data_IF_253267102868
#
_entry.id   IF_253267102868
#
_cell.length_a   1.000
_cell.length_b   1.000
_cell.length_c   1.000
_cell.angle_alpha   90.00
_cell.angle_beta   90.00
_cell.angle_gamma   90.00
#
_symmetry.space_group_name_H-M   'P 1'
#
loop_
_entity.id
_entity.type
_entity.pdbx_description
1 polymer ?
#
# COMPACT_ATOMS: atom_id res chain seq x y z
N UNK A 1 -20.99 -62.41 25.70
CA UNK A 1 -21.45 -61.59 25.98
C UNK A 1 -19.83 -60.27 24.93
N UNK A 2 -20.64 -59.92 24.57
CA UNK A 2 -20.43 -58.41 23.52
C UNK A 2 -20.23 -57.28 24.05
N UNK A 3 -18.86 -56.65 24.53
CA UNK A 3 -18.72 -55.16 25.10
C UNK A 3 -17.36 -55.13 25.33
N UNK A 4 -17.01 -54.48 23.97
CA UNK A 4 -15.45 -53.72 23.75
C UNK A 4 -15.64 -52.91 22.40
N UNK A 5 -16.27 -52.00 22.47
CA UNK A 5 -16.25 -50.84 21.46
C UNK A 5 -16.85 -49.73 21.39
N UNK A 6 -16.03 -48.46 22.25
CA UNK A 6 -16.05 -47.20 22.43
C UNK A 6 -15.13 -46.55 22.93
N UNK A 7 -13.88 -46.36 22.53
CA UNK A 7 -12.55 -45.68 23.13
C UNK A 7 -11.90 -45.32 22.36
N UNK A 8 -12.41 -44.44 20.55
CA UNK A 8 -11.25 -43.65 19.32
C UNK A 8 -12.09 -42.59 19.53
N UNK A 9 -13.32 -42.13 19.98
CA UNK A 9 -13.99 -41.11 19.08
C UNK A 9 -14.43 -39.48 19.41
N UNK A 10 -13.63 -39.53 21.52
CA UNK A 10 -13.28 -38.35 22.01
C UNK A 10 -12.04 -37.43 21.47
N UNK A 11 -10.69 -38.09 20.85
CA UNK A 11 -9.51 -37.59 20.50
C UNK A 11 -9.66 -36.54 19.40
N UNK A 12 -10.11 -37.06 18.26
CA UNK A 12 -10.34 -36.47 16.71
C UNK A 12 -11.38 -35.16 17.34
N UNK A 13 -11.59 -35.31 17.65
CA UNK A 13 -13.30 -33.91 17.90
C UNK A 13 -12.61 -32.84 18.69
N UNK A 14 -11.53 -33.33 19.65
CA UNK A 14 -10.79 -32.09 20.71
C UNK A 14 -9.86 -31.84 19.88
N UNK A 15 -9.48 -32.50 19.08
CA UNK A 15 -8.29 -31.93 18.08
C UNK A 15 -8.74 -30.88 17.06
N UNK A 16 -9.98 -31.62 16.62
CA UNK A 16 -10.16 -30.37 15.56
C UNK A 16 -11.14 -29.27 16.05
N UNK A 17 -11.64 -29.58 17.20
CA UNK A 17 -12.18 -27.56 18.04
C UNK A 17 -10.74 -26.68 18.38
N UNK A 18 -9.53 -27.64 18.72
CA UNK A 18 -8.30 -27.07 19.09
C UNK A 18 -7.75 -26.10 17.81
N UNK A 19 -7.63 -26.99 16.67
CA UNK A 19 -7.25 -26.39 15.58
C UNK A 19 -7.72 -24.90 15.02
N UNK A 20 -9.38 -25.21 15.08
CA UNK A 20 -10.16 -24.65 14.59
C UNK A 20 -9.94 -23.27 15.63
N UNK A 21 -10.05 -23.40 16.97
CA UNK A 21 -10.08 -22.11 17.84
C UNK A 21 -8.37 -21.48 17.74
N UNK A 22 -7.25 -22.16 17.98
CA UNK A 22 -5.86 -21.23 17.21
C UNK A 22 -6.48 -20.74 15.54
N UNK A 23 -6.58 -21.39 14.47
CA UNK A 23 -6.84 -20.54 13.63
C UNK A 23 -7.68 -19.32 13.69
N UNK A 24 -8.98 -19.57 14.43
CA UNK A 24 -9.71 -17.88 14.03
C UNK A 24 -8.77 -17.10 15.60
N UNK A 25 -8.46 -17.77 16.13
CA UNK A 25 -7.45 -16.88 17.11
C UNK A 25 -6.35 -15.71 16.38
N UNK A 26 -5.54 -16.66 15.61
CA UNK A 26 -4.45 -16.36 14.41
C UNK A 26 -5.15 -15.39 13.46
N UNK A 27 -6.22 -15.41 13.33
CA UNK A 27 -6.63 -14.26 12.19
C UNK A 27 -7.13 -13.21 13.11
N UNK A 28 -7.59 -13.59 14.06
CA UNK A 28 -8.06 -12.14 14.48
C UNK A 28 -6.69 -11.26 14.98
N UNK A 29 -5.69 -11.74 15.54
CA UNK A 29 -4.07 -10.91 15.49
C UNK A 29 -3.48 -10.20 14.30
N UNK A 30 -3.71 -11.26 13.44
CA UNK A 30 -3.53 -10.50 12.10
C UNK A 30 -4.32 -9.46 11.22
N UNK A 31 -5.51 -9.29 11.63
CA UNK A 31 -6.29 -8.53 11.57
C UNK A 31 -6.55 -7.23 12.01
N UNK A 32 -5.89 -7.05 13.65
CA UNK A 32 -5.66 -6.17 14.39
C UNK A 32 -4.40 -6.25 14.42
N UNK A 33 -3.38 -6.57 14.22
CA UNK A 33 -2.17 -6.56 13.75
C UNK A 33 -2.06 -5.34 11.96
N UNK A 34 -2.32 -5.95 10.65
CA UNK A 34 -2.67 -5.16 9.52
C UNK A 34 -3.46 -3.99 10.10
N UNK A 35 -4.54 -3.69 10.68
CA UNK A 35 -5.14 -2.74 11.19
C UNK A 35 -4.44 -1.55 11.79
N UNK A 36 -3.40 -1.74 12.91
CA UNK A 36 -2.87 -1.23 13.58
C UNK A 36 -1.36 -0.82 12.70
N UNK A 37 -1.05 -1.36 11.81
CA UNK A 37 0.36 -0.93 10.73
C UNK A 37 -0.47 -0.17 9.58
N UNK A 38 -1.84 -0.43 9.24
CA UNK A 38 -2.14 0.56 8.15
C UNK A 38 -2.49 2.15 8.77
N UNK A 39 -2.69 2.02 10.40
CA UNK A 39 -3.28 3.40 10.92
C UNK A 39 -1.81 3.64 11.02
N UNK A 40 -1.01 3.35 10.95
CA UNK A 40 0.70 4.00 11.34
C UNK A 40 1.17 4.06 10.23
N UNK A 41 1.22 3.77 9.05
CA UNK A 41 1.22 4.02 7.38
C UNK A 41 0.59 5.10 6.82
N UNK A 42 -0.90 5.34 7.26
CA UNK A 42 -1.65 6.52 7.21
C UNK A 42 -1.05 7.99 7.83
N UNK A 43 -1.31 7.37 9.15
CA UNK A 43 -0.76 8.79 9.77
C UNK A 43 0.50 9.35 9.57
N UNK A 44 1.67 8.38 9.00
CA UNK A 44 2.67 8.44 9.21
C UNK A 44 2.71 9.18 7.68
N UNK A 45 2.20 8.95 6.71
CA UNK A 45 1.65 9.68 5.04
C UNK A 45 1.12 11.08 5.21
N UNK A 46 0.26 11.54 6.17
CA UNK A 46 -0.93 12.23 6.00
C UNK A 46 -0.50 13.85 5.87
N UNK A 47 0.73 13.96 6.08
CA UNK A 47 1.48 15.06 5.61
C UNK A 47 1.11 15.78 4.01
N UNK A 48 2.14 14.77 3.40
CA UNK A 48 2.25 14.52 2.29
C UNK A 48 0.68 14.41 1.37
N UNK A 49 0.08 13.15 2.00
CA UNK A 49 -0.92 12.99 0.59
C UNK A 49 -1.74 14.43 0.79
N UNK A 50 -2.29 14.73 2.48
CA UNK A 50 -3.08 15.96 2.64
C UNK A 50 -2.50 17.26 1.89
N UNK A 51 -1.38 17.75 1.66
CA UNK A 51 -0.67 18.35 0.40
C UNK A 51 -1.24 18.16 -1.00
N UNK A 52 -0.81 17.12 -1.07
CA UNK A 52 -1.13 16.86 -2.83
C UNK A 52 -2.26 16.96 -2.79
N UNK A 53 -3.17 16.37 -2.46
CA UNK A 53 -4.88 16.14 -2.48
C UNK A 53 -5.34 16.99 -2.17
N UNK A 54 -5.06 18.25 -1.51
CA UNK A 54 -5.68 19.37 -1.70
C UNK A 54 -5.00 20.98 -2.64
N UNK A 55 -3.79 20.73 -2.98
CA UNK A 55 -3.59 20.90 -4.03
C UNK A 55 -4.43 21.12 -5.43
N UNK A 56 -4.11 19.35 -5.31
CA UNK A 56 -5.04 19.16 -6.71
C UNK A 56 -6.47 19.02 -6.68
N UNK A 57 -7.11 19.30 -6.14
CA UNK A 57 -8.86 19.59 -5.65
C UNK A 57 -8.78 21.34 -5.89
N UNK A 58 -8.09 21.67 -5.47
CA UNK A 58 -7.65 22.86 -5.57
C UNK A 58 -7.83 23.78 -7.05
N UNK A 59 -6.60 23.18 -7.74
CA UNK A 59 -7.06 23.20 -8.90
C UNK A 59 -7.88 23.11 -9.62
N UNK A 60 -8.84 22.05 -9.38
CA UNK A 60 -9.85 21.11 -10.02
C UNK A 60 -11.16 21.67 -9.94
N UNK A 61 -11.43 22.53 -8.90
CA UNK A 61 -11.94 23.53 -8.37
C UNK A 61 -12.62 24.78 -8.65
N UNK A 62 -11.63 25.43 -9.08
CA UNK A 62 -11.51 26.49 -9.44
C UNK A 62 -12.49 26.89 -11.24
N UNK A 63 -12.38 25.67 -11.68
CA UNK A 63 -12.71 26.12 -13.15
C UNK A 63 -13.46 24.76 -13.50
N UNK A 64 -14.68 25.36 -14.59
CA UNK A 64 -15.57 23.94 -15.00
C UNK A 64 -14.90 23.09 -15.92
N UNK A 65 -13.35 23.79 -16.69
CA UNK A 65 -13.44 23.02 -17.58
C UNK A 65 -11.87 22.28 -17.94
N UNK A 66 -11.10 20.81 -18.14
CA UNK A 66 -10.06 20.91 -18.06
C UNK A 66 -9.13 21.39 -19.06
N UNK A 67 -8.30 22.52 -18.50
CA UNK A 67 -7.60 23.33 -19.54
C UNK A 67 -5.99 23.25 -19.35
N UNK A 68 -5.08 23.93 -19.62
CA UNK A 68 -3.80 24.05 -19.70
C UNK A 68 -3.61 24.54 -18.78
N UNK A 69 -4.01 25.42 -17.47
CA UNK A 69 -4.06 25.70 -16.74
C UNK A 69 -4.72 25.03 -15.33
N UNK A 70 -5.24 23.55 -15.55
CA UNK A 70 -5.79 22.59 -14.67
C UNK A 70 -4.18 21.70 -14.71
N UNK A 71 -3.83 21.46 -15.75
CA UNK A 71 -3.15 20.36 -16.23
C UNK A 71 -1.56 21.26 -15.74
N UNK A 72 -1.31 22.00 -15.92
CA UNK A 72 0.09 22.46 -15.19
C UNK A 72 -0.12 22.53 -13.74
N UNK A 73 -1.38 22.62 -13.22
CA UNK A 73 -0.93 22.78 -11.74
C UNK A 73 -1.14 21.45 -11.28
N UNK A 74 -1.94 20.24 -11.67
CA UNK A 74 -1.51 18.68 -11.52
C UNK A 74 -0.08 18.12 -11.57
N UNK A 75 0.32 18.98 -12.63
CA UNK A 75 1.71 18.48 -12.95
C UNK A 75 3.30 19.16 -11.76
N UNK A 76 2.47 20.85 -11.35
CA UNK A 76 3.17 21.26 -9.91
C UNK A 76 3.42 20.44 -8.97
N UNK A 77 2.14 20.15 -8.59
CA UNK A 77 1.57 19.20 -7.55
C UNK A 77 2.50 18.16 -7.38
N UNK A 78 2.01 17.53 -8.81
CA UNK A 78 3.13 15.88 -8.66
C UNK A 78 4.94 16.06 -8.19
N UNK A 79 5.16 17.10 -8.77
CA UNK A 79 6.83 17.55 -8.83
C UNK A 79 7.00 18.12 -7.65
N UNK A 80 6.60 19.17 -6.59
CA UNK A 80 6.12 19.28 -5.72
C UNK A 80 6.74 18.24 -4.71
N UNK A 81 5.61 17.26 -4.92
CA UNK A 81 5.59 15.78 -4.22
C UNK A 81 7.20 14.58 -4.56
N UNK A 82 7.86 15.34 -5.07
CA UNK A 82 8.83 14.47 -5.16
C UNK A 82 8.39 13.32 -6.07
N UNK A 83 7.58 13.03 -6.74
CA UNK A 83 7.58 12.11 -8.19
C UNK A 83 8.25 12.05 -9.02
N UNK A 84 8.72 13.18 -9.30
CA UNK A 84 10.07 13.71 -10.28
C UNK A 84 9.35 13.26 -11.99
N UNK A 85 10.13 14.39 -12.80
CA UNK A 85 9.69 14.93 -13.80
C UNK A 85 9.33 13.66 -15.04
N UNK A 86 10.31 12.84 -15.32
CA UNK A 86 9.88 11.57 -16.16
C UNK A 86 8.38 11.07 -15.84
N UNK A 87 8.50 10.74 -14.31
CA UNK A 87 7.01 10.06 -14.13
C UNK A 87 5.84 11.05 -14.15
N UNK A 88 5.68 12.16 -13.91
CA UNK A 88 5.28 13.14 -13.48
C UNK A 88 4.67 13.55 -15.15
N UNK A 89 5.50 13.91 -15.84
CA UNK A 89 4.85 13.34 -17.58
C UNK A 89 4.27 12.34 -17.91
N UNK A 90 4.93 10.77 -17.87
CA UNK A 90 3.80 10.06 -18.01
C UNK A 90 2.62 9.93 -17.75
N UNK A 91 2.16 10.10 -15.99
CA UNK A 91 0.97 10.33 -15.72
C UNK A 91 0.13 11.26 -16.24
N UNK A 92 0.54 12.81 -16.62
CA UNK A 92 0.01 13.21 -16.78
C UNK A 92 -0.53 13.27 -18.50
N UNK A 93 0.72 12.42 -19.23
CA UNK A 93 -0.19 12.58 -20.71
C UNK A 93 -1.24 11.13 -20.67
N UNK A 94 -1.15 10.26 -19.68
CA UNK A 94 -2.68 9.29 -19.46
C UNK A 94 -3.49 9.38 -18.67
N UNK A 95 -3.05 11.31 -17.90
CA UNK A 95 -4.93 11.72 -17.88
C UNK A 95 -5.15 12.53 -18.42
N UNK A 96 -4.21 13.22 -19.44
CA UNK A 96 -5.04 13.34 -20.82
C UNK A 96 -5.75 12.82 -21.73
N UNK A 97 -4.78 11.51 -22.08
CA UNK A 97 -5.51 10.32 -22.47
C UNK A 97 -6.87 10.08 -22.03
N UNK A 98 -7.57 9.95 -20.69
CA UNK A 98 -8.83 9.47 -20.26
C UNK A 98 -9.58 10.75 -20.28
N UNK A 99 -8.93 11.92 -20.28
CA UNK A 99 -9.72 13.23 -19.69
C UNK A 99 -9.11 14.35 -20.82
N UNK A 100 -9.40 14.11 -21.96
CA UNK A 100 -9.12 15.44 -23.04
C UNK A 100 -9.30 16.81 -22.74
N UNK A 101 -8.51 17.10 -23.14
CA UNK A 101 -8.50 19.23 -22.96
C UNK A 101 -10.07 19.65 -23.48
N UNK A 102 -10.07 20.42 -22.54
CA UNK A 102 -11.66 21.10 -22.84
C UNK A 102 -12.99 20.19 -22.40
N UNK A 103 -12.69 19.14 -21.79
CA UNK A 103 -14.17 18.34 -21.72
C UNK A 103 -14.27 18.95 -20.14
N UNK A 104 -15.43 18.78 -19.41
CA UNK A 104 -16.49 19.69 -18.26
C UNK A 104 -15.25 18.54 -17.41
N UNK A 105 -15.28 19.83 -16.19
CA UNK A 105 -14.12 18.81 -14.88
C UNK A 105 -15.66 18.41 -14.04
N UNK A 106 -15.56 16.53 -13.88
CA UNK A 106 -15.75 16.17 -12.67
C UNK A 106 -14.51 15.36 -12.39
N UNK A 107 -14.48 16.39 -10.74
CA UNK A 107 -13.00 16.26 -9.79
C UNK A 107 -13.09 15.11 -9.24
N UNK A 108 -13.99 14.10 -9.01
CA UNK A 108 -14.08 12.85 -8.41
C UNK A 108 -13.51 11.91 -9.47
N UNK A 109 -13.91 11.82 -11.06
CA UNK A 109 -13.65 10.98 -11.63
C UNK A 109 -12.15 11.08 -12.01
N UNK A 110 -11.36 12.66 -12.16
CA UNK A 110 -10.15 13.04 -12.20
C UNK A 110 -9.28 12.43 -11.38
N UNK A 111 -9.58 12.57 -9.90
CA UNK A 111 -8.88 11.94 -8.98
C UNK A 111 -8.89 10.49 -8.74
N UNK A 112 -10.00 9.94 -9.24
CA UNK A 112 -9.99 8.51 -9.33
C UNK A 112 -9.18 7.93 -10.20
N UNK A 113 -9.12 8.57 -11.47
CA UNK A 113 -8.02 8.24 -12.73
C UNK A 113 -6.95 8.54 -12.55
N UNK A 114 -6.16 9.65 -11.36
CA UNK A 114 -4.76 9.92 -11.34
C UNK A 114 -4.46 8.88 -10.13
N UNK A 115 -5.29 8.26 -9.05
CA UNK A 115 -5.12 7.08 -8.09
C UNK A 115 -4.80 6.18 -8.76
N UNK A 116 -5.36 5.77 -9.94
CA UNK A 116 -5.29 4.32 -10.75
C UNK A 116 -3.74 4.69 -11.38
N UNK A 117 -3.24 5.88 -11.76
CA UNK A 117 -2.46 5.93 -12.88
C UNK A 117 -1.04 5.98 -11.45
N UNK A 118 -1.62 6.42 -10.52
CA UNK A 118 -0.43 6.28 -9.35
C UNK A 118 0.36 5.06 -9.03
N UNK A 119 -1.01 4.36 -8.94
CA UNK A 119 -1.22 3.22 -8.27
C UNK A 119 -0.42 2.09 -9.65
N UNK A 120 -0.67 2.14 -10.99
CA UNK A 120 -0.24 1.66 -11.91
C UNK A 120 1.20 1.59 -11.95
N UNK A 121 2.10 2.87 -11.69
CA UNK A 121 3.18 3.23 -11.18
C UNK A 121 3.93 2.46 -10.52
N UNK A 122 3.26 2.11 -9.29
CA UNK A 122 4.24 1.26 -8.19
C UNK A 122 3.89 -0.24 -8.63
N UNK A 123 3.60 -0.77 -9.57
CA UNK A 123 2.72 -1.91 -9.44
C UNK A 123 3.93 -2.99 -10.70
N UNK A 124 5.20 -2.04 -10.81
CA UNK A 124 6.37 -2.63 -11.66
C UNK A 124 7.11 -2.70 -10.52
N UNK A 125 7.15 -2.94 -9.62
CA UNK A 125 8.14 -2.81 -8.37
C UNK A 125 8.42 -4.26 -7.81
N UNK A 126 9.30 -5.08 -8.02
CA UNK A 126 9.04 -6.86 -7.93
C UNK A 126 8.50 -7.37 -6.36
N UNK A 127 8.00 -8.28 -6.26
CA UNK A 127 7.60 -9.21 -5.07
C UNK A 127 8.27 -9.18 -4.17
N UNK A 128 7.91 -9.23 -3.22
CA UNK A 128 9.19 -9.38 -1.80
C UNK A 128 9.70 -10.51 -2.45
N UNK A 129 10.55 -10.59 -1.71
CA UNK A 129 11.96 -11.97 -1.74
C UNK A 129 11.37 -12.84 -1.52
N UNK A 130 11.10 -14.44 -2.08
CA UNK A 130 10.31 -15.41 -0.98
C UNK A 130 11.90 -15.84 -0.49
N UNK A 131 11.91 -15.48 0.78
CA UNK A 131 12.63 -15.94 1.30
C UNK A 131 12.24 -17.67 1.89
N UNK A 132 12.25 -18.40 0.94
CA UNK A 132 12.10 -20.15 1.14
C UNK A 132 13.81 -20.46 2.00
N UNK A 133 13.33 -21.09 2.65
CA UNK A 133 15.27 -21.27 3.43
C UNK A 133 15.39 -22.37 3.56
N UNK A 134 15.87 -22.89 2.99
CA UNK A 134 16.89 -24.34 3.48
C UNK A 134 18.38 -23.92 3.93
N UNK A 135 18.13 -23.02 5.14
CA UNK A 135 19.60 -22.62 5.19
C UNK A 135 19.05 -20.72 5.74
N UNK A 136 20.30 -20.04 6.64
CA UNK A 136 20.41 -18.86 6.94
C UNK A 136 20.25 -17.98 5.99
N UNK A 137 19.32 -16.88 6.21
CA UNK A 137 19.20 -15.89 4.84
C UNK A 137 19.95 -14.58 5.00
N UNK A 138 20.89 -14.33 4.78
CA UNK A 138 22.23 -13.67 4.77
C UNK A 138 21.62 -11.88 3.93
N UNK A 139 21.39 -11.03 4.66
CA UNK A 139 21.31 -9.41 4.17
C UNK A 139 22.43 -8.55 4.43
N UNK A 140 22.58 -7.89 3.26
CA UNK A 140 23.69 -7.50 3.40
C UNK A 140 23.22 -5.71 2.91
N UNK A 141 23.28 -4.60 3.77
CA UNK A 141 22.57 -3.40 4.02
C UNK A 141 23.75 -1.80 3.76
N UNK A 142 23.49 -1.35 2.62
CA UNK A 142 24.43 -0.60 2.19
C UNK A 142 23.55 1.02 2.31
N UNK A 143 24.75 1.61 2.26
CA UNK A 143 24.18 3.25 2.39
C UNK A 143 25.13 4.47 2.64
N UNK A 144 25.02 5.57 2.54
CA UNK A 144 25.71 6.60 3.24
C UNK A 144 25.65 6.75 4.46
N UNK A 145 26.06 7.59 5.33
CA UNK A 145 25.68 8.11 6.78
C UNK A 145 24.54 8.47 7.05
N UNK A 146 23.65 8.34 8.40
CA UNK A 146 22.44 8.94 7.84
C UNK A 146 21.16 8.78 8.00
N UNK A 147 21.30 7.90 6.95
CA UNK A 147 19.83 7.42 6.73
C UNK A 147 19.27 6.35 7.08
N UNK A 148 20.04 6.10 8.47
CA UNK A 148 18.96 5.19 9.17
C UNK A 148 19.22 3.81 8.39
N UNK A 149 20.78 3.27 8.76
CA UNK A 149 21.10 1.69 8.43
C UNK A 149 20.86 1.11 9.75
N UNK A 150 21.64 1.46 10.54
CA UNK A 150 21.57 0.50 11.69
C UNK A 150 20.01 0.56 12.46
N UNK A 151 19.81 1.79 12.36
CA UNK A 151 18.12 1.57 12.66
C UNK A 151 16.80 0.88 11.92
N UNK A 152 17.29 0.52 10.92
CA UNK A 152 16.31 -0.62 10.00
C UNK A 152 17.18 -1.94 10.25
N UNK A 153 18.28 -2.25 10.57
CA UNK A 153 19.08 -3.14 10.91
C UNK A 153 18.21 -3.62 12.58
N UNK A 154 18.59 -2.81 13.60
CA UNK A 154 17.58 -3.43 14.55
C UNK A 154 15.72 -3.29 14.45
N UNK A 155 15.63 -2.59 13.71
CA UNK A 155 14.13 -3.07 13.31
C UNK A 155 13.73 -4.71 12.90
N UNK A 156 14.47 -4.65 11.16
CA UNK A 156 14.58 -6.27 10.85
C UNK A 156 15.17 -6.92 11.76
N UNK A 157 15.82 -7.11 12.30
CA UNK A 157 16.10 -8.35 13.29
C UNK A 157 14.78 -8.03 14.88
N UNK A 158 14.05 -7.33 15.16
CA UNK A 158 12.94 -7.25 15.88
C UNK A 158 11.86 -8.15 15.51
N UNK A 159 11.83 -7.90 13.96
CA UNK A 159 10.68 -8.60 13.29
C UNK A 159 10.66 -10.09 12.82
N UNK A 160 11.76 -10.85 12.55
CA UNK A 160 12.60 -11.74 12.08
C UNK A 160 13.17 -12.59 13.58
#
# INVERSE_FOLDING_TARGET
MKWFGRKQKGGEEVEAIAETSAHEQQRSGDEAAMSSWFSRLTSGLGKTSNALVSGIEGALGIRPTIDDAVIEAIETELLMADVGVATTQKIVDQLIQVHPRNTDVDVDAVMTTLKDLLVSTLSDFGAAPDYQPDGPVVILVVGVNGVGKTTTIGKLAHRY
#
